data_IF_279562475616
#
_entry.id   IF_279562475616
#
_cell.length_a   1.000
_cell.length_b   1.000
_cell.length_c   1.000
_cell.angle_alpha   90.00
_cell.angle_beta   90.00
_cell.angle_gamma   90.00
#
_symmetry.space_group_name_H-M   'P 1'
#
loop_
_entity.id
_entity.type
_entity.pdbx_description
1 polymer ?
#
# COMPACT_ATOMS: atom_id res chain seq x y z
N UNK A 1 86.30 18.96 21.84
CA UNK A 1 84.99 19.39 21.51
C UNK A 1 84.33 19.14 20.12
N UNK A 2 83.76 18.20 20.27
CA UNK A 2 82.48 17.92 19.10
C UNK A 2 81.33 18.46 19.14
N UNK A 3 81.00 19.32 18.36
CA UNK A 3 79.25 19.63 17.86
C UNK A 3 78.86 18.73 17.13
N UNK A 4 77.77 17.76 17.04
CA UNK A 4 76.99 17.47 16.58
C UNK A 4 75.92 18.57 15.79
N UNK A 5 75.99 18.42 14.98
CA UNK A 5 74.31 18.91 14.12
C UNK A 5 73.24 18.03 13.86
N UNK A 6 72.37 17.76 14.28
CA UNK A 6 71.61 16.77 14.24
C UNK A 6 70.56 17.73 12.96
N UNK A 7 70.58 16.66 11.35
CA UNK A 7 69.97 17.57 10.48
C UNK A 7 68.21 16.56 10.30
N UNK A 8 66.97 17.72 11.18
CA UNK A 8 65.77 17.19 11.20
C UNK A 8 64.72 17.43 9.58
N UNK A 9 64.58 15.62 9.05
CA UNK A 9 64.18 16.17 7.52
C UNK A 9 62.68 15.98 7.66
N UNK A 10 61.88 17.20 7.53
CA UNK A 10 60.88 17.59 7.52
C UNK A 10 59.84 16.54 6.13
N UNK A 11 59.64 15.44 6.42
CA UNK A 11 58.85 14.66 5.35
C UNK A 11 57.05 14.73 5.08
N UNK A 12 56.71 15.94 4.29
CA UNK A 12 55.75 16.50 4.30
C UNK A 12 54.94 15.58 3.30
N UNK A 13 53.74 14.53 4.50
CA UNK A 13 52.90 13.70 3.56
C UNK A 13 51.71 14.52 3.22
N UNK A 14 51.68 14.78 1.77
CA UNK A 14 50.65 15.04 1.12
C UNK A 14 49.45 13.92 1.28
N UNK A 15 48.46 14.22 2.39
CA UNK A 15 47.17 13.73 2.03
C UNK A 15 46.21 14.02 1.08
N UNK A 16 46.40 13.31 -0.23
CA UNK A 16 45.37 13.36 -1.30
C UNK A 16 43.91 12.76 -1.19
N UNK A 17 42.74 13.49 -0.73
CA UNK A 17 41.82 13.15 0.15
C UNK A 17 41.27 12.99 -1.48
N UNK A 18 41.00 11.88 -1.83
CA UNK A 18 39.85 11.80 -3.05
C UNK A 18 38.63 12.05 -2.52
N UNK A 19 38.03 13.23 -3.21
CA UNK A 19 36.61 13.54 -3.44
C UNK A 19 36.09 12.20 -3.95
N UNK A 20 35.44 11.12 -3.24
CA UNK A 20 34.86 10.20 -3.84
C UNK A 20 33.12 11.08 -4.24
N UNK A 21 33.19 11.55 -5.65
CA UNK A 21 32.00 11.84 -6.58
C UNK A 21 30.66 11.03 -6.02
N UNK A 22 30.01 11.99 -5.21
CA UNK A 22 28.68 11.09 -5.27
C UNK A 22 27.94 10.85 -6.08
N UNK A 23 27.97 10.26 -7.35
CA UNK A 23 27.19 10.25 -8.54
C UNK A 23 25.34 10.20 -8.00
N UNK A 24 25.05 11.38 -8.75
CA UNK A 24 23.34 11.49 -8.27
C UNK A 24 22.87 9.84 -8.30
N UNK A 25 22.15 9.86 -7.51
CA UNK A 25 21.38 9.06 -7.07
C UNK A 25 20.52 8.91 -8.26
N UNK A 26 20.24 8.18 -9.84
CA UNK A 26 19.88 7.99 -10.75
C UNK A 26 18.33 7.62 -10.63
N UNK A 27 17.48 8.32 -11.07
CA UNK A 27 16.15 8.49 -10.86
C UNK A 27 15.54 7.22 -11.05
N UNK A 28 14.89 6.28 -10.20
CA UNK A 28 13.91 5.40 -10.52
C UNK A 28 13.57 5.20 -11.73
N UNK A 29 13.33 4.91 -12.94
CA UNK A 29 12.58 4.75 -14.03
C UNK A 29 12.54 3.07 -14.31
N UNK A 30 11.08 2.91 -15.15
CA UNK A 30 10.45 1.45 -16.09
C UNK A 30 11.93 1.54 -17.12
N UNK A 31 12.11 0.36 -17.71
CA UNK A 31 12.89 0.19 -18.49
C UNK A 31 12.29 0.88 -19.99
N UNK A 32 11.12 0.49 -20.08
CA UNK A 32 9.74 1.06 -21.24
C UNK A 32 8.93 1.39 -20.72
N UNK A 33 8.47 2.36 -20.68
CA UNK A 33 7.21 3.00 -20.29
C UNK A 33 6.27 3.22 -21.14
N UNK A 34 4.97 3.35 -21.49
CA UNK A 34 3.87 3.92 -22.10
C UNK A 34 2.51 4.63 -21.48
N UNK A 35 2.15 5.80 -21.71
CA UNK A 35 1.08 6.42 -21.26
C UNK A 35 0.05 6.56 -22.38
N UNK A 36 -1.48 6.40 -22.71
CA UNK A 36 -1.69 7.05 -23.43
C UNK A 36 -3.12 7.26 -22.93
N UNK A 37 -3.82 8.56 -23.19
CA UNK A 37 -5.20 8.52 -22.81
C UNK A 37 -6.02 8.11 -23.56
N UNK A 38 -7.03 7.62 -23.00
CA UNK A 38 -8.35 7.00 -23.63
C UNK A 38 -9.34 7.50 -23.54
N UNK A 39 -10.37 8.41 -24.83
CA UNK A 39 -11.66 8.90 -24.80
C UNK A 39 -12.62 7.95 -24.45
N UNK A 40 -13.80 8.39 -23.05
CA UNK A 40 -14.48 8.01 -22.79
C UNK A 40 -15.71 7.40 -23.98
N UNK A 41 -15.75 6.13 -23.98
CA UNK A 41 -16.84 5.80 -25.06
C UNK A 41 -18.10 5.71 -24.26
N UNK A 42 -18.50 6.00 -23.42
CA UNK A 42 -19.77 5.62 -22.99
C UNK A 42 -20.56 4.53 -22.33
N UNK A 43 -19.12 3.54 -22.27
CA UNK A 43 -19.84 2.23 -21.38
C UNK A 43 -19.19 2.45 -19.79
N UNK A 44 -20.03 2.96 -18.59
CA UNK A 44 -19.40 2.95 -17.62
C UNK A 44 -19.28 1.78 -16.70
N UNK A 45 -19.87 0.42 -16.95
CA UNK A 45 -19.40 -0.53 -16.44
C UNK A 45 -18.30 -1.25 -16.43
N UNK A 46 -17.22 -0.86 -16.87
CA UNK A 46 -16.08 -1.93 -17.12
C UNK A 46 -14.87 -0.92 -16.21
N UNK A 47 -15.07 -1.15 -14.91
CA UNK A 47 -13.96 -1.12 -14.10
C UNK A 47 -12.55 -1.29 -14.95
N UNK A 48 -11.62 -0.03 -15.20
CA UNK A 48 -10.68 -0.31 -15.47
C UNK A 48 -9.49 -1.54 -15.03
N UNK A 49 -8.39 -2.53 -15.55
CA UNK A 49 -7.89 -3.55 -15.07
C UNK A 49 -6.82 -2.90 -15.14
N UNK A 50 -5.86 -4.01 -13.94
CA UNK A 50 -4.75 -4.01 -13.97
C UNK A 50 -4.30 -5.14 -14.02
N UNK A 51 -3.11 -5.55 -14.94
CA UNK A 51 -2.63 -7.07 -15.14
C UNK A 51 -0.90 -7.21 -14.69
N UNK A 52 -0.56 -7.98 -14.19
CA UNK A 52 0.94 -7.68 -14.09
C UNK A 52 1.60 -7.57 -13.03
N UNK A 53 2.63 -6.95 -12.77
CA UNK A 53 3.38 -5.88 -11.34
C UNK A 53 3.84 -7.15 -10.42
N UNK A 54 4.61 -6.12 -9.17
CA UNK A 54 5.34 -6.99 -8.20
C UNK A 54 4.12 -7.67 -7.50
N UNK A 55 4.68 -8.97 -7.48
CA UNK A 55 3.84 -10.13 -6.25
C UNK A 55 2.78 -10.92 -7.19
N UNK A 56 2.58 -10.79 -8.46
CA UNK A 56 2.14 -11.74 -9.60
C UNK A 56 2.94 -12.55 -10.15
N UNK A 57 1.95 -13.19 -11.41
CA UNK A 57 3.01 -14.03 -12.04
C UNK A 57 3.46 -13.48 -13.43
N UNK A 58 3.15 -12.02 -12.85
CA UNK A 58 4.16 -11.32 -14.31
C UNK A 58 4.74 -10.37 -13.89
N UNK A 59 5.74 -10.58 -12.74
CA UNK A 59 6.24 -9.47 -12.23
C UNK A 59 7.09 -7.98 -12.63
N UNK A 60 7.73 -8.73 -13.24
CA UNK A 60 8.67 -8.00 -14.77
C UNK A 60 7.64 -7.09 -15.47
N UNK A 61 6.37 -7.20 -15.74
CA UNK A 61 5.42 -6.09 -16.48
C UNK A 61 4.53 -5.85 -15.95
N UNK A 62 3.60 -4.55 -16.10
CA UNK A 62 2.72 -4.12 -15.73
C UNK A 62 1.92 -3.47 -16.88
N UNK A 63 0.49 -3.79 -16.77
CA UNK A 63 -0.86 -2.98 -17.66
C UNK A 63 -1.41 -2.31 -16.70
N UNK A 64 -2.24 -1.18 -17.56
CA UNK A 64 -3.15 -0.74 -16.89
C UNK A 64 -3.89 -0.50 -18.05
N UNK A 65 -5.45 -0.76 -17.95
CA UNK A 65 -6.13 -0.60 -19.25
C UNK A 65 -7.49 0.07 -18.69
N UNK A 66 -7.91 1.21 -19.01
CA UNK A 66 -8.78 2.45 -18.72
C UNK A 66 -9.25 2.39 -17.93
N UNK A 67 -7.81 3.01 -16.83
CA UNK A 67 -7.72 3.35 -15.54
C UNK A 67 -8.12 4.98 -15.03
N UNK A 68 -8.60 5.41 -14.29
CA UNK A 68 -8.38 6.56 -13.93
C UNK A 68 -7.20 6.91 -13.75
N UNK A 69 -6.95 8.31 -13.78
CA UNK A 69 -5.80 9.12 -12.98
C UNK A 69 -6.00 8.79 -11.95
N UNK A 70 -6.67 9.20 -11.09
CA UNK A 70 -6.64 8.85 -9.37
C UNK A 70 -6.83 7.51 -9.10
N UNK A 71 -6.66 6.19 -9.48
CA UNK A 71 -6.03 4.83 -9.77
C UNK A 71 -5.02 4.74 -9.42
N UNK A 72 -4.41 5.58 -10.61
CA UNK A 72 -2.79 6.07 -10.49
C UNK A 72 -2.04 6.19 -10.25
N UNK A 73 -2.95 7.31 -9.44
CA UNK A 73 -2.38 8.06 -7.95
C UNK A 73 -2.16 7.16 -7.05
N UNK A 74 -3.20 6.45 -6.82
CA UNK A 74 -3.25 5.52 -5.57
C UNK A 74 -1.82 4.79 -5.87
N UNK A 75 -2.05 4.24 -6.91
CA UNK A 75 -0.61 2.57 -7.31
C UNK A 75 0.14 4.21 -7.19
N UNK A 76 0.80 5.03 -7.66
CA UNK A 76 2.10 5.66 -7.06
C UNK A 76 2.42 5.85 -6.21
N UNK A 77 1.18 6.45 -4.90
CA UNK A 77 1.99 7.39 -4.02
C UNK A 77 1.53 5.90 -3.06
N UNK A 78 0.46 4.90 -3.01
CA UNK A 78 0.33 3.76 -2.10
C UNK A 78 -0.63 4.41 -0.77
N UNK A 79 -1.92 5.25 -1.36
CA UNK A 79 -3.07 5.94 -0.28
C UNK A 79 -3.93 5.44 -0.69
N UNK A 80 -5.17 5.58 -0.01
CA UNK A 80 -6.34 5.58 -0.16
C UNK A 80 -6.85 6.57 -0.96
N UNK A 81 -8.03 6.23 -1.50
CA UNK A 81 -9.01 7.75 -2.40
C UNK A 81 -9.11 8.71 -1.93
N UNK A 82 -9.26 8.53 -0.42
CA UNK A 82 -9.81 9.85 0.16
C UNK A 82 -8.55 10.57 0.52
N UNK A 83 -7.65 9.87 0.67
CA UNK A 83 -5.97 10.82 0.90
C UNK A 83 -5.87 11.49 -0.52
N UNK A 84 -6.36 11.37 -1.40
CA UNK A 84 -5.75 11.92 -3.12
C UNK A 84 -6.71 13.29 -3.17
N UNK A 85 -6.43 14.66 -3.24
CA UNK A 85 -6.94 16.22 -3.47
C UNK A 85 -6.85 16.40 -4.89
N UNK A 86 -7.53 16.99 -5.67
CA UNK A 86 -6.85 16.93 -6.44
C UNK A 86 -8.48 18.11 -7.95
N UNK A 87 -8.13 18.03 -8.80
CA UNK A 87 -8.97 18.77 -10.05
C UNK A 87 -10.16 17.28 -10.56
N UNK A 88 -11.45 17.85 -10.71
CA UNK A 88 -12.39 16.63 -10.64
C UNK A 88 -11.99 15.63 -12.29
N UNK A 89 -11.38 16.33 -12.86
CA UNK A 89 -10.39 15.56 -13.94
C UNK A 89 -9.80 14.22 -13.54
N UNK A 90 -9.30 14.22 -12.17
CA UNK A 90 -8.87 13.28 -11.88
C UNK A 90 -9.38 11.52 -11.85
N UNK A 91 -10.91 11.97 -11.81
CA UNK A 91 -11.79 11.03 -11.54
C UNK A 91 -12.55 10.58 -12.56
N UNK A 92 -12.22 11.28 -14.22
CA UNK A 92 -13.12 11.39 -15.13
C UNK A 92 -11.75 11.29 -16.64
N UNK A 93 -10.77 11.29 -16.40
CA UNK A 93 -9.70 10.98 -16.99
C UNK A 93 -8.83 9.86 -16.98
N UNK A 94 -9.32 9.35 -18.32
CA UNK A 94 -8.40 7.75 -18.33
C UNK A 94 -7.22 7.71 -19.30
N UNK A 95 -6.42 6.35 -18.75
CA UNK A 95 -5.06 6.29 -19.22
C UNK A 95 -5.17 4.42 -19.38
N UNK A 96 -4.44 4.20 -20.54
CA UNK A 96 -3.66 3.16 -20.59
C UNK A 96 -2.16 3.44 -20.51
N UNK A 97 -1.60 2.30 -19.50
CA UNK A 97 -0.06 2.62 -19.50
C UNK A 97 0.14 1.08 -19.25
N UNK A 98 1.78 0.64 -19.50
CA UNK A 98 2.33 -0.67 -20.20
C UNK A 98 3.93 0.23 -19.73
N UNK A 99 4.39 -0.67 -18.79
CA UNK A 99 5.56 -0.42 -18.12
C UNK A 99 6.33 -1.96 -18.13
N UNK A 100 7.63 -1.91 -18.34
CA UNK A 100 8.44 -2.49 -17.79
C UNK A 100 9.47 -2.75 -17.28
N UNK A 101 9.13 -3.71 -15.79
CA UNK A 101 10.05 -3.86 -14.04
C UNK A 101 10.90 -3.93 -14.62
N UNK A 102 12.28 -3.60 -14.44
CA UNK A 102 13.66 -3.78 -13.95
C UNK A 102 12.88 -4.76 -12.85
N UNK A 103 14.14 -5.80 -12.77
CA UNK A 103 14.10 -7.42 -11.86
C UNK A 103 15.10 -6.49 -10.94
N UNK A 104 14.34 -7.29 -9.53
CA UNK A 104 14.78 -7.05 -8.40
C UNK A 104 13.90 -5.68 -7.72
N UNK A 105 12.90 -4.69 -8.26
CA UNK A 105 12.44 -3.64 -8.26
C UNK A 105 11.86 -4.20 -7.03
N UNK A 106 11.80 -2.87 -5.94
CA UNK A 106 10.78 -3.26 -4.71
C UNK A 106 9.70 -2.28 -4.52
N UNK A 107 8.77 -2.81 -4.15
CA UNK A 107 7.45 -1.95 -3.80
C UNK A 107 7.68 0.02 -3.82
N UNK A 108 8.32 0.12 -3.07
CA UNK A 108 8.72 2.17 -2.86
C UNK A 108 9.42 2.11 -4.17
N UNK A 109 10.97 1.76 -4.73
CA UNK A 109 10.85 1.65 -6.40
C UNK A 109 10.05 1.89 -6.83
N UNK A 110 8.91 0.60 -7.17
CA UNK A 110 7.97 1.03 -7.96
C UNK A 110 6.91 2.30 -7.99
N UNK A 111 6.83 2.18 -7.02
CA UNK A 111 5.67 3.75 -6.57
C UNK A 111 6.66 4.77 -7.05
N UNK A 112 7.83 4.83 -7.27
CA UNK A 112 8.29 6.25 -7.38
C UNK A 112 8.73 6.49 -8.81
N UNK A 113 9.11 4.95 -9.73
CA UNK A 113 8.65 4.75 -10.94
C UNK A 113 7.61 5.16 -11.81
N UNK A 114 6.45 5.41 -10.89
CA UNK A 114 5.36 5.66 -11.51
C UNK A 114 4.57 7.24 -11.52
N UNK A 115 5.44 7.55 -10.23
CA UNK A 115 5.40 9.44 -9.86
C UNK A 115 6.26 9.86 -10.86
N UNK A 116 7.78 9.31 -11.41
CA UNK A 116 8.33 9.72 -12.10
C UNK A 116 7.55 9.93 -13.58
N UNK A 117 7.28 8.45 -13.98
CA UNK A 117 6.58 9.06 -15.11
C UNK A 117 4.89 9.50 -15.80
N UNK A 118 4.07 9.63 -14.27
CA UNK A 118 3.47 10.56 -13.91
C UNK A 118 3.49 12.00 -14.47
N UNK A 119 4.27 12.46 -13.46
CA UNK A 119 5.31 13.84 -13.65
C UNK A 119 6.10 14.06 -14.84
N UNK A 120 6.61 13.62 -15.29
CA UNK A 120 7.16 13.75 -17.23
C UNK A 120 6.31 13.31 -18.29
N UNK A 121 5.81 12.53 -18.27
CA UNK A 121 4.29 12.40 -19.66
C UNK A 121 3.17 13.04 -19.18
N UNK A 122 2.83 13.32 -17.99
CA UNK A 122 1.55 14.04 -17.70
C UNK A 122 1.91 15.48 -16.86
N UNK A 123 3.00 16.17 -16.88
CA UNK A 123 3.34 17.48 -16.61
C UNK A 123 2.99 17.54 -14.80
N UNK A 124 3.07 16.36 -14.28
CA UNK A 124 2.03 16.20 -12.88
C UNK A 124 2.81 17.06 -12.10
N UNK A 125 2.64 18.02 -10.97
CA UNK A 125 2.93 18.56 -10.06
C UNK A 125 2.37 18.07 -8.53
N UNK A 126 2.40 17.89 -7.65
CA UNK A 126 1.93 17.45 -6.47
C UNK A 126 2.47 18.23 -5.27
N UNK A 127 1.83 18.26 -3.88
CA UNK A 127 2.61 18.62 -2.50
C UNK A 127 1.39 17.77 -2.02
N UNK A 128 2.76 17.51 -0.49
CA UNK A 128 2.36 17.00 0.65
C UNK A 128 1.37 17.56 1.21
N UNK A 129 -0.20 17.68 1.67
CA UNK A 129 -0.64 18.60 2.27
C UNK A 129 -1.40 17.09 3.30
N UNK A 130 -1.85 17.78 4.89
CA UNK A 130 -2.73 17.16 5.36
C UNK A 130 -4.27 17.80 5.50
N UNK A 131 -5.42 16.61 5.87
CA UNK A 131 -6.88 17.41 6.00
C UNK A 131 -7.42 16.18 6.82
N UNK A 132 -8.43 16.94 7.25
CA UNK A 132 -9.13 16.28 8.44
C UNK A 132 -10.34 15.26 7.94
N UNK A 133 -10.31 14.26 8.15
CA UNK A 133 -11.30 12.97 7.89
C UNK A 133 -11.63 12.41 8.36
N UNK A 134 -13.02 11.47 7.94
CA UNK A 134 -13.77 10.67 9.19
C UNK A 134 -12.76 9.12 8.98
N UNK A 135 -12.68 8.85 10.22
CA UNK A 135 -11.69 7.71 10.31
C UNK A 135 -12.57 6.70 11.23
N UNK A 136 -12.23 5.59 10.73
CA UNK A 136 -11.99 4.51 12.40
C UNK A 136 -10.49 4.22 12.64
N UNK A 137 -11.05 4.69 14.56
CA UNK A 137 -9.42 4.26 15.11
C UNK A 137 -9.70 3.12 15.64
N UNK A 138 -8.69 2.00 15.51
CA UNK A 138 -8.74 0.56 15.99
C UNK A 138 -7.80 0.60 17.09
N UNK A 139 -8.14 0.22 18.13
CA UNK A 139 -7.61 -0.07 19.58
C UNK A 139 -7.75 -1.39 19.93
N UNK A 140 -6.90 -1.76 20.86
CA UNK A 140 -6.81 -2.61 22.14
C UNK A 140 -6.81 -2.30 23.29
N UNK A 141 -7.81 -2.13 24.31
CA UNK A 141 -7.94 -1.76 25.39
C UNK A 141 -7.40 -2.41 26.04
N UNK A 142 -7.77 -3.91 25.86
CA UNK A 142 -7.41 -5.16 26.91
C UNK A 142 -6.27 -6.15 25.76
N UNK A 143 -5.48 -5.31 25.55
CA UNK A 143 -4.01 -6.34 24.78
C UNK A 143 -4.28 -6.51 23.41
N UNK A 144 -4.01 -8.10 23.37
CA UNK A 144 -4.22 -8.49 21.88
C UNK A 144 -5.97 -9.27 21.90
N UNK A 145 -6.31 -9.43 23.15
CA UNK A 145 -7.75 -9.58 23.14
C UNK A 145 -7.50 -11.60 23.19
N UNK A 146 -8.23 -11.74 22.17
CA UNK A 146 -8.45 -13.41 21.65
C UNK A 146 -7.63 -13.57 20.24
N UNK A 147 -6.78 -12.78 20.09
CA UNK A 147 -5.65 -12.58 18.90
C UNK A 147 -4.81 -13.38 19.15
N UNK A 148 -4.14 -14.66 19.00
CA UNK A 148 -3.46 -15.37 19.41
C UNK A 148 -1.85 -15.43 18.37
N UNK A 149 -0.62 -14.66 18.91
CA UNK A 149 0.42 -15.00 18.41
C UNK A 149 0.94 -15.99 17.25
N UNK A 150 1.20 -15.93 16.50
CA UNK A 150 1.26 -16.80 15.34
C UNK A 150 2.51 -17.50 15.70
N UNK A 151 2.47 -18.77 15.61
CA UNK A 151 3.85 -19.49 15.62
C UNK A 151 4.14 -20.01 14.49
N UNK A 152 3.36 -19.97 13.02
CA UNK A 152 3.85 -20.33 11.93
C UNK A 152 4.35 -19.54 11.33
N UNK A 153 5.41 -18.61 10.08
CA UNK A 153 5.63 -18.24 9.49
C UNK A 153 5.17 -18.79 7.70
N UNK A 154 3.96 -18.10 7.84
CA UNK A 154 2.93 -18.32 6.51
C UNK A 154 2.88 -16.89 6.23
N UNK A 155 2.56 -17.11 4.53
CA UNK A 155 2.27 -15.86 4.11
C UNK A 155 1.19 -15.06 4.42
N UNK A 156 0.78 -13.70 5.16
CA UNK A 156 -0.15 -13.34 6.07
C UNK A 156 -1.36 -13.56 5.23
N UNK A 157 -2.81 -13.92 5.41
CA UNK A 157 -3.71 -13.82 4.76
C UNK A 157 -4.84 -14.53 5.73
N UNK A 158 -6.28 -14.48 5.01
CA UNK A 158 -7.48 -14.58 5.59
C UNK A 158 -7.95 -15.63 4.29
N UNK A 159 -8.52 -16.95 4.91
CA UNK A 159 -9.24 -18.17 3.93
C UNK A 159 -10.65 -18.25 4.40
N UNK A 160 -11.85 -18.47 3.82
CA UNK A 160 -12.72 -18.63 3.95
C UNK A 160 -12.58 -20.37 4.41
N UNK A 161 -13.01 -20.80 6.04
CA UNK A 161 -13.39 -21.46 6.70
C UNK A 161 -14.72 -22.09 6.83
N UNK A 162 -15.42 -23.14 7.43
CA UNK A 162 -16.35 -23.39 8.20
C UNK A 162 -16.20 -23.46 9.71
N UNK A 163 -15.27 -23.32 10.28
CA UNK A 163 -15.31 -22.85 11.70
C UNK A 163 -13.75 -23.02 11.91
N UNK A 164 -14.03 -23.02 13.53
CA UNK A 164 -12.14 -22.62 13.94
C UNK A 164 -11.72 -24.39 13.34
N UNK A 165 -10.46 -23.79 12.20
CA UNK A 165 -9.33 -24.91 12.29
C UNK A 165 -8.69 -25.00 13.10
N UNK A 166 -8.44 -26.31 13.98
CA UNK A 166 -7.63 -26.51 15.24
C UNK A 166 -5.82 -26.40 14.31
N UNK A 167 -5.10 -26.02 15.60
CA UNK A 167 -3.31 -26.00 15.23
C UNK A 167 -2.93 -27.15 14.19
N UNK A 168 -2.35 -26.79 13.40
CA UNK A 168 -2.22 -27.86 11.97
C UNK A 168 -3.42 -28.44 11.33
N UNK A 169 -4.87 -28.09 11.20
CA UNK A 169 -5.57 -28.65 10.41
C UNK A 169 -5.54 -27.93 9.14
N UNK A 170 -6.01 -28.62 7.92
CA UNK A 170 -6.14 -27.73 6.91
C UNK A 170 -7.39 -26.91 7.08
N UNK A 171 -7.45 -25.62 5.80
CA UNK A 171 -8.81 -25.14 6.35
C UNK A 171 -9.41 -25.56 5.18
N UNK A 172 -10.63 -26.44 5.25
CA UNK A 172 -11.46 -26.73 4.36
C UNK A 172 -12.10 -25.56 3.72
N UNK A 173 -12.36 -25.14 2.76
CA UNK A 173 -13.06 -24.88 1.93
C UNK A 173 -15.03 -25.42 2.32
N UNK A 174 -16.02 -24.30 2.25
CA UNK A 174 -17.36 -24.06 2.48
C UNK A 174 -17.85 -24.19 1.55
N UNK A 175 -18.92 -24.67 1.02
CA UNK A 175 -20.05 -24.41 -0.11
C UNK A 175 -21.54 -23.99 0.19
N UNK A 176 -21.57 -23.87 1.81
CA UNK A 176 -22.57 -24.08 2.82
C UNK A 176 -23.61 -22.38 2.41
N UNK A 177 -24.75 -22.71 2.28
CA UNK A 177 -25.06 -21.08 2.22
C UNK A 177 -25.40 -20.77 3.82
N UNK A 178 -24.02 -20.52 4.81
CA UNK A 178 -24.23 -19.65 5.98
C UNK A 178 -24.59 -18.56 5.90
N UNK A 179 -25.65 -17.66 6.51
CA UNK A 179 -25.36 -16.28 6.07
C UNK A 179 -24.25 -15.27 6.99
N UNK A 180 -23.72 -16.56 8.07
CA UNK A 180 -22.30 -16.03 8.83
C UNK A 180 -20.83 -16.15 7.46
N UNK A 181 -20.44 -14.88 7.49
CA UNK A 181 -19.39 -15.40 6.78
C UNK A 181 -18.14 -15.88 7.64
N UNK A 182 -17.16 -16.82 7.72
CA UNK A 182 -15.82 -17.47 8.31
C UNK A 182 -14.65 -17.06 8.01
N UNK A 183 -14.11 -16.71 8.23
CA UNK A 183 -12.21 -16.36 7.78
C UNK A 183 -11.69 -16.54 9.11
N UNK A 184 -10.70 -17.44 8.19
CA UNK A 184 -8.97 -17.69 9.51
C UNK A 184 -8.11 -17.04 9.13
N UNK A 185 -7.76 -16.04 9.96
CA UNK A 185 -7.01 -15.37 9.29
C UNK A 185 -5.40 -15.99 9.91
N UNK A 186 -4.28 -15.98 9.50
CA UNK A 186 -3.31 -16.25 9.79
C UNK A 186 -1.89 -15.33 9.38
N UNK A 187 -0.65 -15.32 10.58
CA UNK A 187 0.45 -14.20 10.14
C UNK A 187 -0.21 -13.25 9.89
N UNK A 188 -1.07 -12.17 10.60
CA UNK A 188 -1.41 -11.04 10.17
C UNK A 188 -1.00 -10.06 11.19
N UNK A 189 -0.28 -9.25 10.51
CA UNK A 189 0.23 -7.86 11.41
C UNK A 189 -0.79 -6.77 11.89
N UNK A 190 -0.85 -6.04 11.91
CA UNK A 190 -1.93 -4.89 12.31
C UNK A 190 -1.99 -4.05 11.28
N UNK A 191 -1.14 -3.91 10.26
CA UNK A 191 -1.18 -3.31 8.90
C UNK A 191 -1.85 -4.05 7.96
N UNK A 192 -1.38 -5.40 7.71
CA UNK A 192 -2.21 -6.77 7.16
C UNK A 192 -3.51 -6.85 7.60
N UNK A 193 -4.05 -6.70 8.75
CA UNK A 193 -5.56 -6.33 9.27
C UNK A 193 -6.36 -5.21 8.97
N UNK A 194 -5.89 -4.02 8.76
CA UNK A 194 -6.62 -2.78 8.39
C UNK A 194 -6.36 -2.71 6.95
N UNK A 195 -4.99 -3.43 5.97
CA UNK A 195 -5.88 -3.87 4.55
C UNK A 195 -6.31 -4.72 3.84
N UNK A 196 -6.95 -5.67 4.82
CA UNK A 196 -7.55 -6.59 4.91
C UNK A 196 -9.37 -6.51 4.97
N UNK A 197 -9.66 -5.95 6.23
CA UNK A 197 -10.70 -5.68 6.66
C UNK A 197 -11.41 -4.47 5.73
N UNK A 198 -11.38 -3.47 5.26
CA UNK A 198 -12.23 -2.39 3.51
C UNK A 198 -12.55 -3.46 3.16
N UNK A 199 -11.41 -4.95 2.49
CA UNK A 199 -11.79 -5.24 1.57
C UNK A 199 -12.71 -6.70 1.97
N UNK A 200 -13.19 -6.93 3.14
CA UNK A 200 -14.23 -8.02 3.32
C UNK A 200 -15.08 -7.15 3.74
N UNK A 201 -15.63 -6.62 4.55
CA UNK A 201 -16.78 -5.49 4.46
C UNK A 201 -16.42 -4.06 4.41
N UNK A 202 -16.58 -4.25 2.98
CA UNK A 202 -16.47 -2.20 2.50
C UNK A 202 -17.80 -1.52 3.23
N UNK A 203 -19.26 -1.85 3.96
CA UNK A 203 -20.16 -1.42 3.88
C UNK A 203 -19.87 -0.73 5.58
N UNK A 204 -19.23 -2.07 6.41
CA UNK A 204 -19.03 -1.55 7.77
C UNK A 204 -17.61 -0.79 8.38
N UNK A 205 -16.80 -0.87 6.92
CA UNK A 205 -15.52 -0.53 6.72
C UNK A 205 -15.46 0.37 5.90
N UNK A 206 -15.98 1.56 6.24
CA UNK A 206 -16.08 2.57 4.68
C UNK A 206 -14.81 3.91 4.47
N UNK A 207 -14.22 3.91 5.70
CA UNK A 207 -13.26 4.81 5.73
C UNK A 207 -11.83 3.93 6.36
N UNK A 208 -10.77 5.21 5.99
CA UNK A 208 -9.41 4.95 6.56
C UNK A 208 -9.23 4.33 8.35
N UNK A 209 -8.65 3.39 8.20
CA UNK A 209 -8.40 2.70 9.91
C UNK A 209 -6.60 3.65 9.75
N UNK A 210 -7.06 3.91 11.40
CA UNK A 210 -5.88 3.91 12.22
C UNK A 210 -5.27 3.06 13.04
N UNK A 211 -4.63 2.76 13.00
CA UNK A 211 -3.85 1.91 14.27
C UNK A 211 -3.63 2.72 15.35
N UNK A 212 -3.95 2.35 16.33
CA UNK A 212 -3.93 2.80 18.05
C UNK A 212 -4.10 1.79 19.19
N UNK A 213 -3.81 0.62 18.14
CA UNK A 213 -3.89 -0.76 19.16
C UNK A 213 -2.12 -0.93 20.29
N UNK A 214 -1.17 -0.71 19.59
CA UNK A 214 0.17 -0.37 20.37
C UNK A 214 0.52 -2.07 19.93
N UNK A 215 0.09 -3.00 18.75
CA UNK A 215 0.25 -4.47 19.38
C UNK A 215 1.15 -4.87 18.28
N UNK A 216 2.03 -5.44 18.65
CA UNK A 216 3.38 -5.64 17.82
C UNK A 216 3.67 -7.17 17.65
N UNK A 217 4.12 -7.63 16.43
CA UNK A 217 4.20 -8.84 15.88
C UNK A 217 2.59 -9.65 14.99
N UNK A 218 2.88 -10.72 14.99
CA UNK A 218 1.76 -11.71 13.69
C UNK A 218 0.99 -12.29 14.58
N UNK A 219 -0.56 -11.95 14.21
CA UNK A 219 -1.69 -12.99 14.87
C UNK A 219 -2.50 -14.13 14.09
N UNK A 220 -2.89 -15.11 14.52
CA UNK A 220 -3.76 -15.74 14.11
C UNK A 220 -5.16 -15.40 14.97
N UNK A 221 -6.49 -15.58 14.05
CA UNK A 221 -7.52 -15.19 14.84
C UNK A 221 -8.54 -15.87 13.88
N UNK A 222 -10.07 -15.79 14.68
CA UNK A 222 -10.75 -16.42 13.61
C UNK A 222 -12.04 -14.84 13.13
N UNK A 223 -12.44 -14.47 12.05
CA UNK A 223 -13.07 -13.59 11.72
C UNK A 223 -14.40 -14.42 11.67
N UNK A 224 -15.75 -13.69 11.97
CA UNK A 224 -17.09 -14.68 11.37
C UNK A 224 -18.20 -12.80 11.91
N UNK A 225 -18.59 -12.80 10.57
CA UNK A 225 -19.50 -11.65 10.40
C UNK A 225 -20.47 -11.94 9.72
N UNK A 226 -21.90 -11.43 9.67
CA UNK A 226 -22.95 -11.46 8.64
C UNK A 226 -23.28 -9.90 7.72
N UNK A 227 -23.79 -10.13 6.52
CA UNK A 227 -24.43 -9.24 6.29
C UNK A 227 -25.36 -8.41 6.80
N UNK A 228 -25.72 -7.05 6.65
CA UNK A 228 -26.66 -5.99 7.41
C UNK A 228 -28.23 -7.10 7.54
N UNK A 229 -28.49 -7.52 6.22
CA UNK A 229 -29.61 -8.42 6.36
C UNK A 229 -29.80 -9.65 6.84
N UNK A 230 -28.39 -10.18 7.46
CA UNK A 230 -28.33 -11.52 7.70
C UNK A 230 -28.36 -11.84 9.16
N UNK A 231 -29.02 -12.40 9.66
CA UNK A 231 -28.79 -12.94 11.55
C UNK A 231 -27.14 -13.47 11.63
N UNK A 232 -27.05 -12.91 12.74
CA UNK A 232 -25.32 -12.93 12.55
C UNK A 232 -24.85 -11.74 13.29
N UNK A 233 -23.68 -11.69 13.80
CA UNK A 233 -22.86 -10.78 14.41
C UNK A 233 -21.91 -9.83 13.03
N UNK A 234 -22.33 -8.28 13.65
CA UNK A 234 -21.39 -7.66 12.77
C UNK A 234 -20.14 -7.36 12.42
N UNK A 235 -19.36 -6.71 11.04
CA UNK A 235 -18.05 -6.59 11.35
C UNK A 235 -17.58 -5.89 12.70
N UNK A 236 -18.04 -5.06 13.28
CA UNK A 236 -17.72 -4.50 14.48
C UNK A 236 -17.44 -5.36 15.88
N UNK A 237 -18.72 -6.12 16.13
CA UNK A 237 -19.11 -6.74 16.85
C UNK A 237 -18.24 -8.07 16.95
N UNK A 238 -17.59 -8.38 15.86
CA UNK A 238 -16.52 -9.54 15.56
C UNK A 238 -15.31 -9.14 16.21
N UNK A 239 -14.75 -8.27 15.72
CA UNK A 239 -13.51 -7.50 16.05
C UNK A 239 -13.72 -6.83 17.56
N UNK A 240 -14.74 -6.39 18.31
CA UNK A 240 -14.50 -5.90 19.48
C UNK A 240 -14.28 -7.56 20.56
N UNK A 241 -15.48 -8.87 19.77
CA UNK A 241 -15.19 -9.79 20.53
C UNK A 241 -14.08 -10.50 20.49
N UNK A 242 -12.92 -10.10 19.52
CA UNK A 242 -11.62 -10.47 19.46
C UNK A 242 -10.40 -9.60 20.74
N UNK A 243 -11.09 -8.52 20.70
CA UNK A 243 -10.71 -7.57 21.16
C UNK A 243 -9.96 -6.16 20.85
N UNK A 244 -10.55 -6.05 19.67
CA UNK A 244 -9.84 -4.58 18.71
C UNK A 244 -11.17 -4.03 18.62
N UNK A 245 -11.02 -2.76 19.32
CA UNK A 245 -12.35 -2.05 18.69
C UNK A 245 -12.06 -0.71 17.98
N UNK A 246 -13.14 -0.49 16.95
CA UNK A 246 -13.07 0.53 15.90
C UNK A 246 -14.10 1.69 16.59
N UNK A 247 -13.13 3.05 16.78
CA UNK A 247 -13.77 3.97 17.38
C UNK A 247 -14.18 5.10 15.77
N UNK A 248 -15.36 5.64 15.78
CA UNK A 248 -15.36 6.76 14.31
C UNK A 248 -14.60 8.24 14.79
N UNK A 249 -13.98 8.56 14.08
CA UNK A 249 -13.26 9.81 14.68
C UNK A 249 -12.72 11.00 13.31
N UNK A 250 -12.59 12.09 13.97
CA UNK A 250 -12.29 13.06 12.50
C UNK A 250 -10.61 12.62 12.97
N UNK A 251 -9.41 12.48 12.32
CA UNK A 251 -7.97 13.21 12.34
C UNK A 251 -7.64 13.64 11.39
N UNK A 252 -6.67 14.27 11.50
CA UNK A 252 -5.74 14.67 9.88
C UNK A 252 -4.94 13.70 9.80
N UNK A 253 -5.28 13.64 8.29
CA UNK A 253 -4.61 12.48 7.49
C UNK A 253 -3.39 13.12 6.57
N UNK A 254 -2.18 12.24 6.25
CA UNK A 254 -1.57 12.81 5.32
C UNK A 254 -2.28 13.20 3.61
N UNK A 255 -2.17 13.91 2.86
CA UNK A 255 -3.31 13.31 1.50
C UNK A 255 -2.03 13.71 0.58
N UNK A 256 -2.35 13.74 -0.65
CA UNK A 256 -1.02 14.27 -1.57
C UNK A 256 -2.10 15.23 -2.61
N UNK A 257 -1.86 16.22 -2.64
CA UNK A 257 -2.31 17.62 -3.22
C UNK A 257 -1.98 17.61 -4.92
N UNK A 258 -2.85 17.30 -6.04
CA UNK A 258 -2.51 17.84 -7.50
C UNK A 258 -2.42 18.99 -7.65
N UNK A 259 -1.54 19.24 -7.96
CA UNK A 259 -1.57 20.75 -7.78
C UNK A 259 -1.68 21.27 -9.52
N UNK A 260 -1.45 20.61 -10.39
CA UNK A 260 -1.32 20.51 -11.87
C UNK A 260 -0.87 18.95 -12.53
N UNK A 261 -2.02 18.92 -13.57
CA UNK A 261 -1.60 17.60 -14.70
C UNK A 261 -2.04 17.98 -15.61
N UNK A 262 -1.83 17.42 -16.86
CA UNK A 262 -2.03 17.33 -18.02
C UNK A 262 -2.71 16.36 -18.23
N UNK A 263 -3.93 16.46 -19.34
CA UNK A 263 -4.81 15.46 -19.55
C UNK A 263 -4.00 14.66 -20.80
N UNK A 264 -3.19 15.53 -21.93
CA UNK A 264 -2.52 14.66 -23.02
C UNK A 264 -1.19 14.79 -22.42
N UNK A 265 -1.25 13.21 -22.19
CA UNK A 265 0.43 12.74 -22.21
C UNK A 265 1.51 13.59 -23.16
N UNK A 266 2.36 13.97 -23.13
CA UNK A 266 3.77 13.87 -23.68
C UNK A 266 3.82 12.93 -24.64
N UNK A 267 4.52 12.95 -26.08
CA UNK A 267 4.65 12.01 -27.08
C UNK A 267 5.77 10.83 -25.76
N UNK A 268 5.93 9.86 -26.49
CA UNK A 268 6.68 8.17 -25.58
C UNK A 268 7.82 8.32 -26.31
#
# INVERSE_FOLDING_TARGET
>A
MFRFVTSVSLTAFLLIQAAAGQTPARKPVFETASIKAVEYTGRPEQPGSVTGGLGTDSPLSIRYTDVTLHHLLRSAFGVKDEQIVGPASIDTDRYEVTAAIPPGTTVPQFRLMLQNLLADRLKMKFHKGTKEMPVFVITAPKGAGKLQVSKTPTEPGCMITTGIPKPGEAISATTAVDPVKHRACRNMNMQAIMDTLPRLDPKDIDRPLVDQTGLKGNYDFLLEWANASDPGPRMLESLEGLGLKLEPRKMPLPTIVIDHVEKKPTSN
#
